data_IF_879199910622
#
_entry.id   IF_879199910622
#
_cell.length_a   1.000
_cell.length_b   1.000
_cell.length_c   1.000
_cell.angle_alpha   90.00
_cell.angle_beta   90.00
_cell.angle_gamma   90.00
#
_symmetry.space_group_name_H-M   'P 1'
#
loop_
_entity.id
_entity.type
_entity.pdbx_description
1 polymer ?
#
# COMPACT_ATOMS: atom_id res chain seq x y z
N UNK A 1 0.85 24.85 -8.17
CA UNK A 1 2.06 24.34 -7.72
C UNK A 1 2.87 25.57 -6.77
N UNK A 2 3.37 26.68 -7.24
CA UNK A 2 3.67 27.14 -6.35
C UNK A 2 3.86 27.64 -5.19
N UNK A 3 2.22 27.94 -5.13
CA UNK A 3 1.82 28.66 -3.31
C UNK A 3 1.69 27.58 -2.69
N UNK A 4 1.86 26.02 -3.00
CA UNK A 4 1.95 24.91 -1.93
C UNK A 4 3.63 25.18 -1.54
N UNK A 5 4.50 24.92 -2.77
CA UNK A 5 5.69 24.62 -2.30
C UNK A 5 6.09 25.97 -1.46
N UNK A 6 5.84 27.27 -1.50
CA UNK A 6 5.74 28.59 -0.89
C UNK A 6 5.39 27.91 0.86
N UNK A 7 4.12 27.66 0.62
CA UNK A 7 3.45 26.73 2.11
C UNK A 7 4.33 26.13 3.28
N UNK A 8 5.48 25.09 2.13
CA UNK A 8 5.78 23.77 2.66
C UNK A 8 7.17 24.63 3.05
N UNK A 9 7.51 25.56 2.28
CA UNK A 9 8.74 25.80 2.75
C UNK A 9 8.95 26.43 4.17
N UNK A 10 7.73 27.88 4.27
CA UNK A 10 7.86 28.67 5.36
C UNK A 10 7.37 27.68 6.48
N UNK A 11 6.62 26.52 6.77
CA UNK A 11 6.18 26.06 7.64
C UNK A 11 7.65 25.38 8.05
N UNK A 12 8.44 24.58 6.69
CA UNK A 12 9.40 24.43 7.32
C UNK A 12 10.98 25.19 8.22
N UNK A 13 11.16 26.31 7.77
CA UNK A 13 11.71 27.35 8.04
C UNK A 13 11.14 27.84 9.88
N UNK A 14 9.89 28.17 9.84
CA UNK A 14 8.97 27.79 11.28
C UNK A 14 9.55 26.54 11.92
N UNK A 15 9.91 25.71 11.70
CA UNK A 15 10.33 24.28 12.37
C UNK A 15 8.89 23.23 12.43
N UNK A 16 7.86 23.06 11.73
CA UNK A 16 6.70 22.72 11.54
C UNK A 16 6.90 21.44 10.60
N UNK A 17 7.08 20.45 11.08
CA UNK A 17 6.74 18.83 10.10
C UNK A 17 4.87 18.82 10.13
N UNK A 18 4.44 18.08 8.89
CA UNK A 18 3.14 16.82 9.38
C UNK A 18 3.65 16.26 10.53
N UNK A 19 2.62 16.20 11.71
CA UNK A 19 3.09 15.53 12.69
C UNK A 19 2.39 14.02 11.92
N UNK A 20 3.04 13.25 12.22
CA UNK A 20 3.10 11.85 11.23
C UNK A 20 1.44 11.15 12.40
N UNK A 21 0.47 10.76 11.46
CA UNK A 21 -1.05 10.07 12.30
C UNK A 21 -0.40 9.08 13.10
N UNK A 22 0.23 9.29 14.43
CA UNK A 22 0.59 8.53 15.05
C UNK A 22 -0.10 7.57 16.15
N UNK A 23 -1.76 7.93 15.35
CA UNK A 23 -2.70 7.06 16.33
C UNK A 23 -3.73 6.70 15.67
N UNK A 24 -3.41 5.72 14.61
CA UNK A 24 -4.12 4.75 13.97
C UNK A 24 -3.29 3.36 14.49
N UNK A 25 -3.88 2.56 15.02
CA UNK A 25 -3.79 1.12 15.03
C UNK A 25 -3.65 0.83 13.64
N UNK A 26 -2.45 0.58 13.46
CA UNK A 26 -1.83 0.09 12.24
C UNK A 26 -2.14 -1.49 11.91
N UNK A 27 -2.90 -1.49 12.47
CA UNK A 27 -3.51 -3.29 12.56
C UNK A 27 -3.38 -4.01 11.53
N UNK A 28 -3.38 -3.57 10.35
CA UNK A 28 -2.26 -4.81 9.01
C UNK A 28 -0.98 -4.80 9.41
N UNK A 29 -0.42 -3.75 10.02
CA UNK A 29 0.90 -3.78 10.07
C UNK A 29 1.25 -5.01 11.19
N UNK A 30 0.18 -4.77 12.63
CA UNK A 30 0.45 -5.29 13.44
C UNK A 30 0.45 -6.75 13.14
N UNK A 31 -0.35 -7.56 12.31
CA UNK A 31 -0.63 -8.58 11.37
C UNK A 31 0.34 -9.14 11.00
N UNK A 32 1.13 -8.44 9.91
CA UNK A 32 1.98 -8.21 9.34
C UNK A 32 3.43 -8.38 10.31
N UNK A 33 3.94 -8.20 11.05
CA UNK A 33 4.78 -8.16 12.29
C UNK A 33 4.38 -9.31 13.11
N UNK A 34 3.02 -10.16 13.41
CA UNK A 34 3.04 -11.28 14.04
C UNK A 34 3.26 -12.37 13.03
N UNK A 35 2.96 -12.26 11.97
CA UNK A 35 3.08 -13.55 10.69
C UNK A 35 4.54 -13.44 10.49
N UNK A 36 5.31 -12.65 10.20
CA UNK A 36 7.00 -12.11 10.00
C UNK A 36 7.60 -13.16 11.13
N UNK A 37 6.93 -12.88 12.36
CA UNK A 37 7.78 -13.21 13.26
C UNK A 37 7.45 -15.00 13.93
N UNK A 38 6.64 -15.41 13.45
CA UNK A 38 6.10 -16.91 13.52
C UNK A 38 7.05 -17.28 12.12
N UNK A 39 7.49 -16.77 11.25
CA UNK A 39 7.94 -17.05 9.80
C UNK A 39 9.69 -17.21 10.72
N UNK A 40 9.79 -16.44 10.80
CA UNK A 40 11.35 -16.65 11.79
C UNK A 40 11.72 -17.26 12.45
N UNK A 41 10.59 -17.52 13.73
CA UNK A 41 11.30 -18.37 14.92
C UNK A 41 10.55 -19.87 14.73
N UNK A 42 9.60 -20.12 13.57
CA UNK A 42 8.97 -21.36 13.32
C UNK A 42 7.37 -21.64 13.84
N UNK A 43 7.32 -20.61 15.02
CA UNK A 43 6.15 -20.69 15.75
C UNK A 43 6.40 -19.30 16.78
N UNK A 44 4.93 -19.28 17.88
CA UNK A 44 4.76 -18.17 18.86
C UNK A 44 4.20 -18.23 19.55
N UNK A 45 4.11 -18.33 21.05
CA UNK A 45 2.80 -18.18 22.09
C UNK A 45 2.18 -16.83 21.83
N UNK A 46 1.22 -16.59 22.43
CA UNK A 46 0.17 -15.54 22.23
C UNK A 46 1.08 -14.59 22.87
N UNK A 47 1.20 -15.01 24.26
CA UNK A 47 2.18 -14.15 25.28
C UNK A 47 3.36 -13.74 24.60
N UNK A 48 4.21 -14.51 24.36
CA UNK A 48 5.62 -13.62 23.87
C UNK A 48 5.24 -12.57 22.22
N UNK A 49 4.35 -12.81 21.14
CA UNK A 49 3.48 -12.04 20.80
C UNK A 49 3.00 -10.60 21.11
N UNK A 50 2.37 -11.13 22.01
CA UNK A 50 1.76 -9.95 23.00
C UNK A 50 3.39 -9.26 23.72
N UNK A 51 3.80 -9.46 24.11
CA UNK A 51 4.56 -8.77 24.91
C UNK A 51 5.86 -8.11 24.51
N UNK A 52 6.10 -8.27 22.80
CA UNK A 52 7.11 -8.16 21.77
C UNK A 52 6.13 -6.66 21.12
N UNK A 53 4.66 -7.23 21.13
CA UNK A 53 4.28 -6.33 20.15
C UNK A 53 3.32 -5.07 20.71
N UNK A 54 3.09 -5.12 21.87
CA UNK A 54 1.29 -4.42 22.34
C UNK A 54 1.90 -4.24 23.80
N UNK A 55 2.79 -4.48 24.01
CA UNK A 55 3.33 -3.86 26.12
C UNK A 55 3.86 -2.60 25.62
N UNK A 56 3.83 -2.34 27.01
CA UNK A 56 4.04 -1.11 27.30
C UNK A 56 5.37 -0.53 26.76
N UNK A 57 5.25 0.49 25.84
CA UNK A 57 6.57 1.06 25.39
C UNK A 57 7.30 0.31 23.88
N UNK A 58 6.08 -0.76 23.57
CA UNK A 58 6.13 -1.60 22.00
C UNK A 58 5.86 -0.23 21.08
N UNK A 59 5.57 -1.14 20.03
CA UNK A 59 5.07 -0.50 18.03
C UNK A 59 3.28 -0.45 18.32
N UNK A 60 2.96 -1.13 19.14
CA UNK A 60 1.19 -1.62 19.31
C UNK A 60 1.22 -1.11 20.75
N UNK A 61 1.43 -0.49 21.71
CA UNK A 61 0.97 0.07 23.30
C UNK A 61 -0.51 0.23 23.23
N UNK A 62 -1.25 0.55 22.45
CA UNK A 62 -2.66 0.99 22.14
C UNK A 62 -3.55 -0.30 22.15
N UNK A 63 -3.06 -1.73 21.73
CA UNK A 63 -4.04 -2.70 21.90
C UNK A 63 -4.14 -3.29 22.94
N UNK A 64 -5.06 -3.59 23.65
CA UNK A 64 -5.23 -3.89 25.05
C UNK A 64 -5.15 -5.76 24.84
N UNK A 65 -5.00 -6.51 25.93
CA UNK A 65 -4.92 -7.62 25.74
C UNK A 65 -6.42 -8.75 25.43
N UNK A 66 -7.65 -8.13 25.53
CA UNK A 66 -8.73 -8.60 25.35
C UNK A 66 -8.31 -8.44 23.67
N UNK A 67 -8.47 -7.17 23.13
CA UNK A 67 -8.12 -7.09 21.57
C UNK A 67 -7.06 -7.82 20.93
N UNK A 68 -6.40 -8.12 21.51
CA UNK A 68 -4.91 -8.70 20.82
C UNK A 68 -5.72 -10.42 20.89
N UNK A 69 -6.06 -10.76 21.85
CA UNK A 69 -6.80 -12.18 21.81
C UNK A 69 -7.72 -12.18 20.60
N UNK A 70 -9.28 -11.33 20.78
CA UNK A 70 -9.78 -11.50 19.62
C UNK A 70 -9.23 -11.03 18.04
N UNK A 71 -8.00 -10.81 18.04
CA UNK A 71 -7.61 -10.77 17.02
C UNK A 71 -6.83 -11.66 15.89
N UNK A 72 -5.99 -12.46 17.33
CA UNK A 72 -5.59 -14.21 17.40
C UNK A 72 -6.84 -14.84 16.72
N UNK A 73 -8.06 -14.76 17.49
CA UNK A 73 -9.08 -15.56 16.88
C UNK A 73 -9.97 -15.47 15.79
N UNK A 74 -9.84 -14.19 15.18
CA UNK A 74 -10.31 -13.52 13.96
C UNK A 74 -9.10 -14.27 12.90
N UNK A 75 -7.88 -14.13 13.04
CA UNK A 75 -6.45 -14.76 12.15
C UNK A 75 -6.62 -16.51 12.45
N UNK A 76 -6.93 -16.58 12.95
CA UNK A 76 -7.63 -18.24 13.52
C UNK A 76 -8.54 -18.84 12.23
N UNK A 77 -9.80 -18.24 12.18
CA UNK A 77 -11.13 -18.06 11.48
C UNK A 77 -10.86 -17.96 9.97
N UNK A 78 -9.03 -17.00 10.01
CA UNK A 78 -9.27 -16.65 8.41
C UNK A 78 -8.45 -17.57 8.02
N UNK A 79 -8.27 -18.72 8.48
CA UNK A 79 -6.63 -19.47 8.77
C UNK A 79 -5.42 -19.03 8.53
N UNK A 80 -5.17 -17.81 8.30
CA UNK A 80 -3.89 -17.18 8.67
C UNK A 80 -3.05 -17.28 10.04
N UNK A 81 -3.78 -18.17 10.79
CA UNK A 81 -3.06 -18.80 12.35
C UNK A 81 -4.02 -20.11 12.36
N UNK A 82 -2.75 -20.59 12.96
CA UNK A 82 -3.10 -21.90 13.44
C UNK A 82 -2.55 -22.15 15.20
N UNK A 83 -3.21 -23.29 15.45
CA UNK A 83 -2.88 -23.23 16.89
C UNK A 83 -2.60 -24.80 17.27
N UNK A 84 -1.10 -25.43 17.68
CA UNK A 84 -1.12 -26.63 17.68
C UNK A 84 -1.46 -26.92 19.42
N UNK A 85 -1.41 -28.24 19.93
CA UNK A 85 -1.70 -28.62 20.94
C UNK A 85 -0.85 -28.30 22.09
N UNK A 86 -0.08 -27.51 21.87
CA UNK A 86 0.78 -27.06 22.42
C UNK A 86 0.65 -25.45 23.20
N UNK A 87 -0.11 -24.84 22.41
CA UNK A 87 -0.58 -23.53 22.22
C UNK A 87 0.31 -22.60 21.62
N UNK A 88 1.09 -23.40 21.09
CA UNK A 88 2.15 -22.33 19.91
C UNK A 88 0.92 -22.09 18.44
N UNK A 89 1.43 -20.68 18.05
CA UNK A 89 0.65 -20.13 17.07
C UNK A 89 2.03 -20.23 16.00
N UNK A 90 1.22 -21.28 15.17
CA UNK A 90 2.09 -21.40 13.57
C UNK A 90 0.81 -20.81 12.52
N UNK A 91 1.88 -20.56 11.35
CA UNK A 91 0.85 -20.34 10.50
C UNK A 91 -0.14 -21.13 9.75
N UNK A 92 -1.58 -20.56 9.99
CA UNK A 92 -2.63 -21.71 9.33
C UNK A 92 -2.52 -21.40 7.63
N UNK A 93 -3.68 -22.17 6.89
CA UNK A 93 -3.18 -22.49 5.42
C UNK A 93 -3.17 -21.52 4.64
N UNK A 94 -4.07 -20.51 4.63
CA UNK A 94 -3.60 -19.11 4.22
C UNK A 94 -2.83 -18.48 4.32
N UNK A 95 -2.24 -18.24 5.54
CA UNK A 95 -1.27 -17.74 6.58
C UNK A 95 0.36 -18.12 5.56
N UNK A 96 0.73 -19.17 5.44
CA UNK A 96 1.97 -19.97 4.55
C UNK A 96 1.70 -19.43 3.50
N UNK A 97 0.51 -19.30 2.68
CA UNK A 97 0.82 -19.14 1.30
C UNK A 97 1.12 -17.53 1.40
N UNK A 98 1.00 -16.78 2.41
CA UNK A 98 0.49 -15.48 2.36
C UNK A 98 2.31 -15.15 2.67
N UNK A 99 2.81 -15.94 3.45
CA UNK A 99 4.39 -15.23 3.80
C UNK A 99 5.29 -16.25 3.05
N UNK A 100 5.22 -17.30 2.26
CA UNK A 100 5.75 -17.86 0.90
C UNK A 100 5.95 -16.91 -0.47
N UNK A 101 4.71 -15.83 0.01
CA UNK A 101 4.91 -14.99 -1.61
C UNK A 101 5.67 -13.57 -1.19
N UNK A 102 6.66 -13.66 -2.23
CA UNK A 102 7.77 -12.21 -2.73
C UNK A 102 7.26 -10.96 -2.17
N UNK A 103 6.23 -10.75 -1.78
CA UNK A 103 5.72 -9.35 -1.29
C UNK A 103 5.41 -9.20 -0.22
N UNK A 104 5.19 -10.46 1.06
CA UNK A 104 5.25 -10.17 2.40
C UNK A 104 5.96 -9.27 3.17
N UNK A 105 7.42 -9.05 2.93
CA UNK A 105 8.30 -7.98 3.34
C UNK A 105 7.89 -7.02 3.07
N UNK A 106 7.26 -6.58 1.82
CA UNK A 106 7.00 -5.52 1.15
C UNK A 106 6.04 -4.36 2.45
N UNK A 107 6.32 -3.49 3.33
CA UNK A 107 5.50 -2.62 4.10
C UNK A 107 4.69 -1.66 2.76
N UNK A 108 5.18 -1.74 2.06
CA UNK A 108 4.38 -0.73 0.56
C UNK A 108 3.17 -1.90 -0.56
N UNK A 109 2.59 -1.52 -0.16
CA UNK A 109 1.66 -2.66 -1.46
C UNK A 109 2.32 -1.83 -2.74
N UNK A 110 3.07 -2.88 -3.77
CA UNK A 110 3.40 -2.86 -4.62
C UNK A 110 1.87 -2.55 -5.49
N UNK A 111 1.91 -1.12 -6.32
CA UNK A 111 1.05 -1.29 -6.89
C UNK A 111 0.85 -1.93 -8.68
N UNK A 112 -0.06 -2.73 -8.39
CA UNK A 112 0.16 -3.62 -10.03
C UNK A 112 0.09 -2.74 -11.06
N UNK A 113 1.10 -2.98 -11.94
CA UNK A 113 1.61 -2.60 -12.85
C UNK A 113 0.94 -3.22 -14.27
N UNK A 114 1.03 -2.61 -14.93
CA UNK A 114 0.11 -3.07 -16.39
C UNK A 114 1.54 -2.53 -17.83
N UNK A 115 1.97 -3.58 -18.48
CA UNK A 115 2.96 -3.61 -19.51
C UNK A 115 2.24 -2.47 -20.63
N UNK A 116 2.57 -1.72 -21.42
CA UNK A 116 2.32 -1.71 -22.36
C UNK A 116 2.59 -1.84 -23.64
N UNK A 117 2.42 -2.51 -24.84
CA UNK A 117 2.73 -2.78 -26.02
C UNK A 117 2.03 -1.83 -27.17
N UNK A 118 3.11 -1.63 -27.54
CA UNK A 118 2.88 -1.59 -29.25
C UNK A 118 3.72 -2.00 -30.65
N UNK A 119 2.89 -2.66 -30.78
CA UNK A 119 2.98 -3.86 -32.21
C UNK A 119 3.97 -4.61 -32.03
N UNK A 120 4.02 -5.27 -30.66
CA UNK A 120 4.89 -6.60 -30.22
C UNK A 120 6.36 -5.77 -29.67
N UNK A 121 5.90 -4.40 -29.46
CA UNK A 121 7.38 -3.37 -28.45
C UNK A 121 6.55 -3.55 -27.09
N UNK A 122 7.46 -3.63 -25.94
CA UNK A 122 7.50 -3.07 -24.88
C UNK A 122 7.82 -1.60 -24.67
N UNK A 123 6.85 -1.01 -24.53
CA UNK A 123 7.19 0.24 -24.40
C UNK A 123 7.26 0.70 -22.54
N UNK A 124 6.97 0.28 -22.28
CA UNK A 124 6.87 0.61 -20.51
C UNK A 124 6.46 -0.15 -19.84
N UNK A 125 5.93 0.17 -18.19
CA UNK A 125 4.79 0.12 -17.57
C UNK A 125 3.82 1.27 -17.07
N UNK A 126 2.56 0.88 -16.62
CA UNK A 126 1.79 2.13 -16.19
C UNK A 126 1.21 1.48 -14.54
N UNK A 127 0.71 2.13 -13.58
CA UNK A 127 0.62 1.55 -12.31
C UNK A 127 -1.43 1.52 -12.82
N UNK A 128 -1.89 0.42 -12.12
CA UNK A 128 -3.52 0.26 -12.04
C UNK A 128 -4.26 0.96 -11.24
N UNK A 129 -3.66 2.21 -10.97
CA UNK A 129 -4.64 3.22 -10.16
C UNK A 129 -5.35 4.29 -11.37
N UNK A 130 -4.87 3.86 -12.50
CA UNK A 130 -6.08 4.69 -13.09
C UNK A 130 -6.79 3.24 -14.06
N UNK A 131 -8.04 3.08 -13.76
CA UNK A 131 -9.36 2.14 -14.92
C UNK A 131 -9.20 3.09 -16.19
N UNK A 132 -8.18 2.05 -17.56
CA UNK A 132 -8.09 2.53 -18.35
C UNK A 132 -9.27 2.12 -19.38
N UNK A 133 -9.88 2.49 -20.40
CA UNK A 133 -10.63 1.89 -21.51
C UNK A 133 -10.32 1.77 -22.35
N UNK A 134 -10.94 0.65 -23.33
CA UNK A 134 -10.50 0.38 -25.02
C UNK A 134 -11.00 1.93 -25.58
N UNK A 135 -10.24 2.26 -26.41
CA UNK A 135 -10.73 3.63 -27.43
C UNK A 135 -9.67 5.07 -27.00
N UNK A 136 -9.39 4.95 -25.44
CA UNK A 136 -8.98 6.03 -24.88
C UNK A 136 -7.73 6.55 -25.26
N UNK A 137 -7.39 7.56 -25.18
CA UNK A 137 -6.09 8.31 -25.38
C UNK A 137 -5.21 8.30 -23.77
N UNK A 138 -4.17 7.62 -24.31
CA UNK A 138 -3.01 7.77 -23.24
C UNK A 138 -1.41 8.50 -23.26
N UNK A 139 -1.17 9.46 -22.27
CA UNK A 139 0.70 9.72 -22.85
C UNK A 139 1.36 8.81 -22.17
N UNK A 140 2.40 8.43 -23.07
CA UNK A 140 2.94 7.30 -21.80
C UNK A 140 4.68 8.27 -23.01
N UNK A 141 6.01 7.79 -22.10
CA UNK A 141 7.05 8.77 -22.90
C UNK A 141 6.97 9.48 -23.65
N UNK A 142 6.30 10.80 -23.20
CA UNK A 142 6.02 12.08 -24.25
C UNK A 142 4.93 11.77 -25.69
N UNK A 143 4.90 10.34 -25.43
CA UNK A 143 3.88 10.07 -27.29
C UNK A 143 2.61 9.90 -26.71
N UNK A 144 2.02 10.06 -27.52
CA UNK A 144 0.29 10.03 -27.56
C UNK A 144 -0.15 8.53 -27.66
N UNK A 145 -0.61 7.81 -27.48
CA UNK A 145 -1.27 6.39 -27.16
C UNK A 145 -2.77 6.06 -27.51
N UNK A 146 -3.22 5.62 -28.12
CA UNK A 146 -4.95 4.82 -28.39
C UNK A 146 -4.70 3.19 -28.29
N UNK A 147 -5.16 3.39 -26.84
CA UNK A 147 -5.94 1.66 -26.01
C UNK A 147 -7.01 0.95 -27.32
N UNK A 148 -6.39 -0.22 -28.09
CA UNK A 148 -6.78 -1.27 -28.59
C UNK A 148 -7.56 -2.56 -28.31
N UNK A 149 -6.53 -2.65 -26.85
CA UNK A 149 -6.88 -3.50 -25.80
C UNK A 149 -6.31 -3.76 -24.90
N UNK A 150 -7.10 -4.24 -23.88
CA UNK A 150 -6.59 -4.40 -22.49
C UNK A 150 -6.85 -6.11 -22.01
N UNK A 151 -5.27 -6.80 -21.87
CA UNK A 151 -5.06 -8.24 -21.38
C UNK A 151 -5.28 -8.07 -20.10
N UNK A 152 -6.15 -8.08 -19.38
CA UNK A 152 -6.18 -7.94 -17.79
C UNK A 152 -5.14 -9.14 -17.00
N UNK A 153 -5.73 -10.87 -17.58
CA UNK A 153 -4.89 -11.89 -16.76
C UNK A 153 -3.76 -11.84 -17.47
N UNK A 154 -3.26 -10.85 -18.76
CA UNK A 154 -1.24 -10.77 -18.65
C UNK A 154 -0.69 -9.61 -18.20
N UNK A 155 -1.96 -8.50 -17.44
CA UNK A 155 -1.41 -7.65 -17.56
C UNK A 155 -0.81 -6.63 -18.51
N UNK A 156 -1.56 -6.65 -19.61
CA UNK A 156 -1.07 -5.79 -20.88
C UNK A 156 -1.84 -5.15 -21.85
N UNK A 157 -1.47 -4.05 -22.01
CA UNK A 157 -2.39 -2.57 -22.41
C UNK A 157 -1.53 -2.62 -24.26
N UNK A 158 -2.42 -3.10 -25.19
CA UNK A 158 -1.57 -3.15 -26.17
C UNK A 158 -2.58 -1.65 -27.20
N UNK A 159 -1.56 -0.84 -27.62
CA UNK A 159 -1.98 0.62 -27.79
C UNK A 159 -1.40 1.09 -29.26
N UNK A 160 -2.12 1.36 -29.94
CA UNK A 160 -1.39 2.19 -31.38
C UNK A 160 -1.12 3.75 -31.48
N UNK A 161 -0.12 4.19 -31.70
CA UNK A 161 -0.02 5.46 -32.17
C UNK A 161 -0.90 6.11 -32.39
N UNK A 162 -1.29 7.37 -31.46
CA UNK A 162 -2.52 8.65 -32.60
C UNK A 162 -2.05 9.28 -32.73
N UNK A 163 -1.72 10.57 -34.18
CA UNK A 163 -1.07 11.66 -34.38
C UNK A 163 -2.43 13.20 -33.86
N UNK A 164 -1.71 13.50 -33.18
CA UNK A 164 -2.88 15.37 -32.89
C UNK A 164 -3.62 15.04 -31.92
N UNK A 165 -4.05 15.52 -31.47
CA UNK A 165 -5.34 15.99 -30.37
C UNK A 165 -4.87 16.15 -28.69
N UNK A 166 -6.06 16.97 -28.15
CA UNK A 166 -6.17 17.55 -27.15
C UNK A 166 -5.27 16.95 -25.76
N UNK A 167 -4.19 17.47 -24.99
CA UNK A 167 -4.13 16.69 -24.05
C UNK A 167 -4.87 15.87 -23.12
N UNK A 168 -4.80 14.39 -22.47
CA UNK A 168 -5.75 14.31 -22.11
C UNK A 168 -5.51 14.69 -20.81
N UNK A 169 -6.77 15.11 -19.44
CA UNK A 169 -6.93 15.36 -18.60
C UNK A 169 -6.83 14.39 -17.50
N UNK A 170 -5.36 15.00 -17.32
CA UNK A 170 -5.19 14.37 -15.50
C UNK A 170 -5.61 14.60 -14.06
N UNK A 171 -6.31 13.47 -13.74
CA UNK A 171 -6.74 13.41 -12.30
C UNK A 171 -5.18 12.86 -11.48
N UNK A 172 -4.43 13.53 -11.69
CA UNK A 172 -3.68 14.07 -10.26
C UNK A 172 -4.20 13.49 -9.04
N UNK A 173 -4.23 12.40 -8.55
CA UNK A 173 -4.77 12.07 -7.48
C UNK A 173 -4.24 12.84 -6.20
N UNK A 174 -5.27 13.91 -5.78
CA UNK A 174 -4.65 15.35 -4.53
C UNK A 174 -5.07 13.93 -3.89
N UNK A 175 -3.13 13.60 -3.07
CA UNK A 175 -3.11 13.29 -2.16
C UNK A 175 -3.16 14.23 -0.62
N UNK A 176 -3.51 13.96 0.18
CA UNK A 176 -4.57 14.56 1.28
C UNK A 176 -3.71 15.14 1.68
N UNK A 177 -3.56 16.70 1.36
CA UNK A 177 -2.77 17.56 1.67
C UNK A 177 -3.43 18.32 3.49
N UNK A 178 -2.66 18.14 4.36
CA UNK A 178 -3.03 18.62 5.67
C UNK A 178 -3.58 19.28 5.72
N UNK A 179 -4.73 20.05 6.60
CA UNK A 179 -5.53 21.17 6.81
C UNK A 179 -4.98 22.56 6.92
N UNK A 180 -3.75 22.11 8.16
CA UNK A 180 -2.53 23.29 8.00
C UNK A 180 -1.83 24.12 7.06
N UNK A 181 -1.76 23.22 5.76
CA UNK A 181 -0.80 23.82 4.59
C UNK A 181 -1.81 24.28 3.88
N UNK A 182 -3.38 23.73 4.24
CA UNK A 182 -4.57 24.54 3.19
C UNK A 182 -4.46 25.87 3.70
N UNK A 183 -4.51 26.09 5.11
CA UNK A 183 -4.59 27.08 6.36
C UNK A 183 -3.91 28.31 5.32
N UNK A 184 -2.01 27.83 5.77
CA UNK A 184 -1.01 28.44 5.39
C UNK A 184 -1.21 28.89 3.64
N UNK A 185 -1.62 27.61 2.89
CA UNK A 185 -2.28 28.96 1.80
C UNK A 185 -2.77 29.47 0.80
N UNK A 186 -3.69 30.14 1.99
CA UNK A 186 -4.63 30.98 2.18
C UNK A 186 -4.40 32.56 2.83
N UNK A 187 -2.89 32.30 3.71
CA UNK A 187 -2.29 33.38 3.96
C UNK A 187 -1.18 34.03 3.28
N UNK A 188 -0.99 33.51 2.26
CA UNK A 188 -0.25 33.38 1.21
C UNK A 188 -0.76 34.06 0.47
#
# INVERSE_FOLDING_TARGET
GTVRMVAMISLLLEGWFEPPMARGAHLSTLVQQMLSFIAQNGGATIGQLYSLLCAPATPFEGVSKGEFVELVRHLGQKELLAQDSTGTLLHGRVGEKFVNHYTFYAAFAADEEFRIVSGGRTLGTLPVSQALTVGQRILFAGKTWRVEEIDEAQKTIFVARAGGGTPPLFSGGAGRVHTRVRQRMREL
#
